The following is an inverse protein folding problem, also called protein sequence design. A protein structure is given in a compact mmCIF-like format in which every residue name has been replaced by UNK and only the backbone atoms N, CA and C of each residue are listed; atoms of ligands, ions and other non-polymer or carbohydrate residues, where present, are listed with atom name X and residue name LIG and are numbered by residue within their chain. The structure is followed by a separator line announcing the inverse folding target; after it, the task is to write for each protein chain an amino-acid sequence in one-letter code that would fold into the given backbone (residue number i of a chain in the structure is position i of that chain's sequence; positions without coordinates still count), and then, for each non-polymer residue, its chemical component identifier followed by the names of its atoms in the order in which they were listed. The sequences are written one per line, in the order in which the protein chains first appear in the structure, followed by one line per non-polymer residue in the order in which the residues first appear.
data_IF_109909707225
#
_entry.id   IF_109909707225
#
_cell.length_a   1.000
_cell.length_b   1.000
_cell.length_c   1.000
_cell.angle_alpha   90.00
_cell.angle_beta   90.00
_cell.angle_gamma   90.00
#
_symmetry.space_group_name_H-M   'P 1'
#
loop_
_entity.id
_entity.type
_entity.pdbx_description
1 polymer ?
#
# COMPACT_ATOMS: atom_id res chain seq x y z
N UNK A 1 1.22 -13.36 10.89
CA UNK A 1 1.10 -12.02 10.24
C UNK A 1 0.59 -11.35 11.49
N UNK A 2 0.52 -10.81 12.44
CA UNK A 2 -0.04 -10.06 13.41
C UNK A 2 -0.78 -8.56 12.97
N UNK A 3 -1.56 -8.13 12.74
CA UNK A 3 -2.57 -7.37 12.34
C UNK A 3 -1.83 -5.88 12.08
N UNK A 4 -1.65 -5.62 11.09
CA UNK A 4 -1.39 -4.15 10.67
C UNK A 4 -2.84 -3.24 10.92
N UNK A 5 -4.06 -3.82 11.46
CA UNK A 5 -5.07 -2.88 12.04
C UNK A 5 -5.23 -2.98 13.28
N UNK A 6 -4.80 -4.00 14.39
CA UNK A 6 -4.21 -3.96 15.45
C UNK A 6 -3.71 -2.89 15.89
N UNK A 7 -2.57 -2.67 15.26
CA UNK A 7 -1.13 -1.73 15.26
C UNK A 7 -1.48 -0.36 15.30
N UNK A 8 -2.24 0.20 14.17
CA UNK A 8 -2.97 1.00 13.57
C UNK A 8 -4.18 1.32 14.78
N UNK A 9 -4.78 0.78 14.90
CA UNK A 9 -5.53 1.11 16.28
C UNK A 9 -5.10 0.77 17.43
N UNK A 10 -4.13 0.62 17.81
CA UNK A 10 -3.54 0.47 19.49
C UNK A 10 -2.36 1.94 18.86
N UNK A 11 -2.26 2.12 18.24
CA UNK A 11 -1.09 3.92 18.30
C UNK A 11 -2.11 5.07 18.69
N UNK A 12 -1.42 6.13 19.35
CA UNK A 12 -2.03 7.06 19.30
C UNK A 12 -1.78 8.21 18.41
N UNK A 13 -2.36 8.39 17.58
CA UNK A 13 -2.37 9.25 16.23
C UNK A 13 -2.53 10.74 16.83
N UNK A 14 -1.32 11.37 16.46
CA UNK A 14 -0.87 12.86 16.91
C UNK A 14 -1.78 13.59 15.63
N UNK A 15 -2.32 14.60 15.70
CA UNK A 15 -2.74 16.10 14.93
C UNK A 15 -1.26 16.50 14.32
N UNK A 16 -1.19 16.29 13.17
CA UNK A 16 0.00 16.44 12.31
C UNK A 16 0.78 16.14 11.87
N UNK A 17 0.65 14.26 12.55
CA UNK A 17 1.66 13.18 12.57
C UNK A 17 1.17 12.62 11.45
N UNK A 18 1.65 12.07 9.95
CA UNK A 18 1.27 11.17 9.23
C UNK A 18 2.05 9.77 9.39
N UNK A 19 0.92 8.72 9.04
CA UNK A 19 1.26 7.17 9.56
C UNK A 19 1.15 6.60 7.97
N UNK A 20 2.17 6.35 7.46
CA UNK A 20 2.15 6.08 6.15
C UNK A 20 2.07 4.24 6.31
N UNK A 21 1.14 3.80 5.96
CA UNK A 21 1.22 2.24 5.86
C UNK A 21 1.22 1.77 4.56
N UNK A 22 2.34 0.55 4.69
CA UNK A 22 2.99 -0.21 3.23
C UNK A 22 2.01 -0.97 3.18
N UNK A 23 1.14 -0.72 1.53
CA UNK A 23 0.77 -1.24 0.93
C UNK A 23 0.72 -2.18 0.11
N UNK A 24 0.54 -3.76 0.02
CA UNK A 24 1.32 -4.33 -1.17
C UNK A 24 0.32 -4.36 -2.45
N UNK A 25 -0.97 -4.20 -2.31
CA UNK A 25 -1.94 -4.93 -3.12
C UNK A 25 -3.43 -4.60 -2.21
N UNK A 26 -4.37 -4.23 -3.73
CA UNK A 26 -5.75 -3.97 -2.96
C UNK A 26 -6.33 -4.19 -2.04
N UNK A 27 -6.12 -5.70 -1.38
CA UNK A 27 -6.99 -5.97 -0.09
C UNK A 27 -6.24 -5.13 1.19
N UNK A 28 -4.96 -4.70 0.87
CA UNK A 28 -3.84 -4.38 2.08
C UNK A 28 -4.44 -2.45 1.85
N UNK A 29 -5.20 -2.07 0.94
CA UNK A 29 -5.74 -1.25 0.80
C UNK A 29 -6.66 -0.80 1.24
N UNK A 30 -7.66 -1.78 1.33
CA UNK A 30 -8.74 -1.59 2.06
C UNK A 30 -8.85 -2.19 3.41
N UNK A 31 -7.95 -2.50 4.06
CA UNK A 31 -7.55 -3.28 5.54
C UNK A 31 -6.98 -1.54 5.96
N UNK A 32 -5.81 -0.72 5.19
CA UNK A 32 -5.78 0.21 5.58
C UNK A 32 -6.64 1.13 5.77
N UNK A 33 -7.27 1.28 4.62
CA UNK A 33 -8.43 2.87 4.80
C UNK A 33 -9.44 2.63 5.53
N UNK A 34 -9.58 1.09 6.28
CA UNK A 34 -10.96 0.40 7.42
C UNK A 34 -10.08 0.76 8.67
N UNK A 35 -8.47 0.53 8.93
CA UNK A 35 -7.61 0.82 10.11
C UNK A 35 -7.18 2.77 10.11
N UNK A 36 -8.21 3.14 9.22
CA UNK A 36 -8.09 4.66 9.81
C UNK A 36 -6.69 5.45 9.19
N UNK A 37 -6.05 4.50 7.71
CA UNK A 37 -4.94 5.33 7.33
C UNK A 37 -5.29 6.49 6.74
N UNK A 38 -4.23 7.33 7.06
CA UNK A 38 -4.41 8.66 6.16
C UNK A 38 -3.64 8.73 5.20
N UNK A 39 -2.48 8.33 4.96
CA UNK A 39 -1.68 7.75 4.03
C UNK A 39 -0.91 6.26 3.67
N UNK A 40 -0.86 6.17 2.02
CA UNK A 40 -0.14 5.02 1.79
C UNK A 40 0.78 4.99 1.31
N UNK A 41 1.77 3.67 1.57
CA UNK A 41 3.05 3.28 0.95
C UNK A 41 3.03 2.79 -0.14
N UNK A 42 3.11 2.86 -1.27
CA UNK A 42 3.35 1.67 -2.66
C UNK A 42 4.86 1.53 -2.22
N UNK A 43 5.28 0.02 -2.85
CA UNK A 43 6.57 -0.09 -3.17
C UNK A 43 6.68 -0.72 -4.18
N UNK A 44 6.78 0.20 -5.28
CA UNK A 44 6.83 -0.38 -6.28
C UNK A 44 8.60 -0.67 -6.45
N UNK A 45 8.74 -1.83 -7.03
CA UNK A 45 10.39 -2.19 -7.11
C UNK A 45 10.54 -1.77 -8.47
N UNK A 46 11.20 -0.44 -9.10
CA UNK A 46 10.69 -0.60 -10.26
C UNK A 46 12.07 -0.86 -11.15
N UNK A 47 11.80 -2.30 -10.92
CA UNK A 47 13.40 -3.21 -11.08
C UNK A 47 12.68 -4.76 -11.67
N UNK A 48 12.48 -5.02 -12.79
CA UNK A 48 11.86 -6.51 -13.10
C UNK A 48 12.94 -7.33 -12.46
N UNK A 49 14.00 -7.57 -11.88
CA UNK A 49 14.70 -8.40 -11.19
C UNK A 49 14.18 -8.76 -9.92
N UNK A 50 13.32 -7.79 -9.32
CA UNK A 50 11.83 -8.65 -7.95
C UNK A 50 10.99 -9.78 -7.90
N UNK A 51 10.69 -9.27 -9.29
CA UNK A 51 9.45 -10.20 -9.90
C UNK A 51 9.99 -11.13 -10.30
N UNK A 52 10.92 -12.03 -10.79
CA UNK A 52 11.41 -12.88 -11.30
C UNK A 52 11.95 -13.99 -10.30
N UNK A 53 12.62 -13.53 -8.83
CA UNK A 53 12.82 -14.18 -8.33
C UNK A 53 11.68 -14.88 -6.84
N UNK A 54 10.73 -14.62 -6.90
CA UNK A 54 9.72 -14.74 -5.92
C UNK A 54 8.25 -15.32 -6.46
N UNK A 55 7.89 -14.58 -7.64
CA UNK A 55 6.87 -14.56 -7.94
C UNK A 55 6.19 -14.96 -9.37
N UNK A 56 5.42 -16.09 -9.82
CA UNK A 56 5.39 -16.74 -11.24
C UNK A 56 4.65 -15.91 -12.19
N UNK A 57 4.50 -14.41 -12.27
CA UNK A 57 3.89 -13.79 -12.68
C UNK A 57 4.84 -12.40 -13.61
N UNK A 58 4.07 -12.02 -14.63
CA UNK A 58 4.37 -11.31 -15.62
C UNK A 58 4.67 -9.90 -15.24
N UNK A 59 5.28 -9.02 -15.79
CA UNK A 59 5.61 -7.67 -15.28
C UNK A 59 4.35 -6.12 -15.41
N UNK A 60 3.52 -7.19 -16.96
CA UNK A 60 2.05 -6.23 -17.20
C UNK A 60 1.13 -7.07 -15.95
N UNK A 61 0.83 -7.62 -15.54
CA UNK A 61 0.26 -8.27 -13.94
C UNK A 61 0.39 -7.57 -12.89
N UNK A 62 1.86 -7.45 -12.68
CA UNK A 62 2.10 -6.34 -11.15
C UNK A 62 1.81 -5.23 -11.82
N UNK A 63 2.25 -4.59 -12.70
CA UNK A 63 1.36 -3.55 -13.32
C UNK A 63 0.48 -2.92 -13.08
N UNK A 64 -0.32 -3.96 -13.27
CA UNK A 64 -1.95 -3.50 -13.76
C UNK A 64 -1.82 -3.65 -11.73
N UNK A 65 -1.64 -4.34 -11.36
CA UNK A 65 -2.12 -4.49 -10.04
C UNK A 65 -1.75 -3.10 -9.22
N UNK A 66 -0.72 -2.89 -9.18
CA UNK A 66 -0.12 -0.96 -8.98
C UNK A 66 -0.96 -0.25 -9.58
N UNK A 67 -1.61 0.03 -10.57
CA UNK A 67 -2.63 0.64 -11.38
C UNK A 67 -3.80 1.08 -10.73
N UNK A 68 -4.29 -0.47 -10.08
CA UNK A 68 -5.38 -0.75 -9.23
C UNK A 68 -5.41 0.04 -7.65
N UNK A 69 -4.15 -0.07 -7.28
CA UNK A 69 -4.19 0.61 -6.38
C UNK A 69 -4.08 1.81 -5.88
N UNK A 70 -3.16 2.08 -6.61
CA UNK A 70 -3.04 4.14 -7.14
C UNK A 70 -4.50 4.74 -7.81
N UNK A 71 -5.46 3.91 -8.18
CA UNK A 71 -6.58 4.21 -9.06
C UNK A 71 -7.40 4.51 -7.68
N UNK A 72 -7.16 3.40 -7.27
CA UNK A 72 -8.23 3.24 -5.91
C UNK A 72 -7.89 4.28 -4.48
N UNK A 73 -7.03 4.39 -4.66
CA UNK A 73 -6.16 5.45 -3.75
C UNK A 73 -6.34 7.14 -4.16
N UNK A 74 -6.02 7.10 -5.45
CA UNK A 74 -6.71 8.34 -6.15
C UNK A 74 -8.37 8.73 -5.65
N UNK A 75 -9.30 7.54 -5.99
CA UNK A 75 -10.48 7.68 -5.86
C UNK A 75 -10.65 8.08 -4.29
N UNK A 76 -10.48 7.88 -3.14
CA UNK A 76 -10.46 8.29 -1.74
C UNK A 76 -9.98 9.28 -1.55
N UNK A 77 -9.27 9.89 -2.51
CA UNK A 77 -8.11 11.07 -1.86
C UNK A 77 -7.10 10.90 -0.66
N UNK A 78 -6.64 9.52 -0.95
CA UNK A 78 -6.08 9.09 0.15
C UNK A 78 -4.28 9.95 -0.71
N UNK A 79 -3.21 10.48 -0.22
CA UNK A 79 -2.28 10.47 -0.72
C UNK A 79 -1.27 9.07 -0.35
N UNK A 80 -0.60 8.82 -1.87
CA UNK A 80 0.24 7.69 -2.19
C UNK A 80 1.63 7.64 -2.38
N UNK A 81 2.59 7.42 -1.45
CA UNK A 81 3.89 7.54 -1.31
C UNK A 81 4.59 5.95 -2.07
N UNK A 82 5.19 6.25 -3.08
CA UNK A 82 5.87 5.94 -4.19
C UNK A 82 7.60 5.43 -3.39
N UNK A 83 7.84 4.63 -2.83
CA UNK A 83 9.19 3.85 -2.93
C UNK A 83 9.76 3.18 -3.78
N UNK A 84 10.64 3.87 -4.37
CA UNK A 84 11.55 3.31 -5.38
C UNK A 84 13.03 2.42 -5.12
#
# INVERSE_FOLDING_TARGET
MADHAEVMGGIHQYPGVRYPVLVPNLQGLQHAVAAGATEIAVFGAASESFSKKNINCSIEESMGRFEQVISSARHMNIPVRGYS
#
